data_IF_957691154714
#
_entry.id   IF_957691154714
#
_cell.length_a   1.000
_cell.length_b   1.000
_cell.length_c   1.000
_cell.angle_alpha   90.00
_cell.angle_beta   90.00
_cell.angle_gamma   90.00
#
_symmetry.space_group_name_H-M   'P 1'
#
loop_
_entity.id
_entity.type
_entity.pdbx_description
1 polymer ?
#
# COMPACT_ATOMS: atom_id res chain seq x y z
N UNK A 1 22.42 -3.42 -0.42
CA UNK A 1 21.55 -4.55 -0.08
C UNK A 1 21.15 -5.45 -1.07
N UNK A 2 21.20 -6.62 -0.26
CA UNK A 2 20.43 -7.95 -1.59
C UNK A 2 19.25 -8.32 -1.05
N UNK A 3 18.43 -9.03 -1.84
CA UNK A 3 17.15 -9.84 -1.47
C UNK A 3 17.55 -10.50 -0.41
N UNK A 4 18.27 -10.96 -0.53
CA UNK A 4 19.11 -12.66 0.67
C UNK A 4 19.21 -12.02 1.93
N UNK A 5 19.09 -9.94 2.14
CA UNK A 5 18.91 -9.99 3.56
C UNK A 5 17.65 -9.73 4.17
N UNK A 6 16.98 -9.66 2.91
CA UNK A 6 15.19 -9.51 3.49
C UNK A 6 14.50 -10.88 3.53
N UNK A 7 15.44 -11.56 2.97
CA UNK A 7 14.99 -13.28 3.33
C UNK A 7 14.76 -14.03 4.54
N UNK A 8 16.49 -13.23 5.22
CA UNK A 8 16.37 -13.60 6.57
C UNK A 8 15.41 -13.34 7.45
N UNK A 9 14.89 -12.42 7.30
CA UNK A 9 13.99 -12.01 8.33
C UNK A 9 12.49 -12.55 7.30
N UNK A 10 11.97 -13.44 7.22
CA UNK A 10 11.35 -13.37 6.41
C UNK A 10 10.06 -14.69 7.42
N UNK A 11 10.95 -15.76 7.81
CA UNK A 11 10.30 -16.07 9.21
C UNK A 11 10.01 -15.77 10.28
N UNK A 12 10.42 -14.39 10.69
CA UNK A 12 10.30 -13.70 11.86
C UNK A 12 9.15 -12.53 11.65
N UNK A 13 9.55 -12.04 10.16
CA UNK A 13 8.71 -11.15 9.92
C UNK A 13 6.61 -11.23 9.27
N UNK A 14 7.03 -13.28 9.27
CA UNK A 14 5.65 -13.44 8.84
C UNK A 14 5.04 -14.10 9.96
N UNK A 15 3.90 -14.54 10.66
CA UNK A 15 3.22 -15.39 11.13
C UNK A 15 2.54 -16.53 10.48
N UNK A 16 2.24 -17.52 11.12
CA UNK A 16 1.30 -18.52 11.01
C UNK A 16 0.32 -19.02 11.99
N UNK A 17 -0.87 -19.64 11.68
CA UNK A 17 -1.46 -20.04 12.47
C UNK A 17 -0.90 -21.65 13.15
N UNK A 18 -1.54 -22.11 13.89
CA UNK A 18 -1.20 -23.24 14.00
C UNK A 18 -1.01 -24.76 13.52
N UNK A 19 -1.88 -24.57 12.50
CA UNK A 19 -1.98 -25.33 11.61
C UNK A 19 -0.84 -25.48 10.29
N UNK A 20 -0.29 -24.26 10.48
CA UNK A 20 0.91 -23.46 9.66
C UNK A 20 0.39 -22.54 8.12
N UNK A 21 -0.98 -22.50 8.08
CA UNK A 21 -1.69 -21.67 7.49
C UNK A 21 -0.88 -20.15 7.74
N UNK A 22 -0.97 -19.25 6.70
CA UNK A 22 -0.24 -18.08 6.66
C UNK A 22 -1.76 -16.96 7.40
N UNK A 23 -0.86 -16.17 8.60
CA UNK A 23 -1.91 -15.42 9.37
C UNK A 23 -1.24 -13.83 8.82
N UNK A 24 0.12 -13.73 8.95
CA UNK A 24 0.65 -12.29 8.50
C UNK A 24 1.78 -12.86 7.46
N UNK A 25 1.31 -12.28 6.28
CA UNK A 25 2.76 -12.55 5.56
C UNK A 25 3.72 -10.99 5.24
N UNK A 26 5.42 -11.54 4.91
CA UNK A 26 5.57 -10.41 4.42
C UNK A 26 5.51 -10.49 3.39
N UNK A 27 5.44 -9.31 2.43
CA UNK A 27 4.15 -9.24 1.09
C UNK A 27 5.33 -7.99 0.71
N UNK A 28 4.88 -7.78 -0.72
CA UNK A 28 4.83 -6.09 -1.84
C UNK A 28 3.15 -6.21 -1.86
N UNK A 29 3.24 -4.55 -1.98
CA UNK A 29 2.05 -4.01 -1.81
C UNK A 29 1.94 -2.57 -2.84
N UNK A 30 1.26 -2.58 -3.69
CA UNK A 30 0.81 -1.20 -4.52
C UNK A 30 -0.67 -0.39 -3.86
N UNK A 31 -0.62 0.52 -3.21
CA UNK A 31 -1.59 1.39 -2.81
C UNK A 31 -1.61 2.66 -3.42
N UNK A 32 -3.02 3.29 -3.73
CA UNK A 32 -2.66 4.34 -4.63
C UNK A 32 -4.36 4.81 -4.49
N UNK A 33 -4.42 5.70 -4.44
CA UNK A 33 -5.57 7.06 -3.36
C UNK A 33 -5.66 7.72 -4.95
N UNK A 34 -6.77 8.20 -5.69
CA UNK A 34 -7.30 8.48 -6.81
C UNK A 34 -9.13 9.12 -6.61
N UNK A 35 -9.49 10.52 -7.19
CA UNK A 35 -10.32 10.75 -7.47
C UNK A 35 -11.28 10.45 -8.35
N UNK A 36 -12.68 10.33 -8.71
CA UNK A 36 -13.07 10.07 -9.59
C UNK A 36 -13.78 8.48 -10.01
N UNK A 37 -13.72 7.65 -8.89
CA UNK A 37 -14.12 6.34 -9.51
C UNK A 37 -15.23 6.19 -9.44
N UNK A 38 -16.16 7.31 -8.95
CA UNK A 38 -18.04 7.16 -9.41
C UNK A 38 -17.79 7.41 -10.97
N UNK A 39 -17.01 7.60 -11.76
CA UNK A 39 -17.30 8.39 -13.11
C UNK A 39 -17.08 7.23 -13.82
N UNK A 40 -17.94 6.84 -15.26
CA UNK A 40 -18.08 6.05 -16.03
C UNK A 40 -16.75 5.84 -16.60
N UNK A 41 -16.02 6.65 -17.21
CA UNK A 41 -14.46 6.98 -17.81
C UNK A 41 -13.53 6.04 -16.39
N UNK A 42 -13.69 6.11 -15.10
CA UNK A 42 -11.86 5.70 -14.68
C UNK A 42 -13.20 4.25 -13.84
N UNK A 43 -14.26 3.94 -13.89
CA UNK A 43 -14.52 2.52 -13.64
C UNK A 43 -14.26 1.40 -14.50
N UNK A 44 -13.95 1.82 -15.79
CA UNK A 44 -13.58 1.37 -17.37
C UNK A 44 -12.23 1.53 -17.32
N UNK A 45 -11.38 2.29 -16.94
CA UNK A 45 -10.25 1.68 -16.22
C UNK A 45 -9.85 0.58 -15.06
N UNK A 46 -11.10 1.23 -14.19
CA UNK A 46 -10.65 0.20 -12.87
C UNK A 46 -11.02 -1.48 -13.28
N UNK A 47 -11.89 -1.38 -14.39
CA UNK A 47 -12.00 -2.52 -14.98
C UNK A 47 -10.90 -3.36 -16.19
N UNK A 48 -9.93 -2.47 -16.44
CA UNK A 48 -8.87 -2.59 -17.10
C UNK A 48 -8.11 -3.14 -16.25
N UNK A 49 -8.14 -2.16 -15.37
CA UNK A 49 -6.70 -3.05 -14.30
C UNK A 49 -7.44 -4.58 -13.42
N UNK A 50 -8.45 -4.61 -13.86
CA UNK A 50 -8.68 -5.86 -13.13
C UNK A 50 -8.58 -6.98 -14.21
N UNK A 51 -8.87 -6.44 -15.19
CA UNK A 51 -8.51 -7.19 -16.76
C UNK A 51 -6.98 -7.77 -16.87
N UNK A 52 -6.08 -6.63 -16.72
CA UNK A 52 -4.67 -6.41 -16.74
C UNK A 52 -4.38 -7.96 -15.74
N UNK A 53 -4.95 -7.13 -14.41
CA UNK A 53 -4.32 -8.31 -13.53
C UNK A 53 -4.66 -9.70 -13.21
N UNK A 54 -5.94 -9.55 -13.57
CA UNK A 54 -6.28 -10.88 -14.35
C UNK A 54 -5.93 -11.91 -15.01
N UNK A 55 -5.26 -11.19 -16.23
CA UNK A 55 -4.46 -11.89 -17.42
C UNK A 55 -3.51 -12.35 -17.12
N UNK A 56 -2.46 -11.58 -16.08
CA UNK A 56 -0.96 -11.53 -15.65
C UNK A 56 -0.90 -12.67 -14.48
N UNK A 57 -1.98 -12.56 -13.94
CA UNK A 57 -1.85 -13.74 -12.37
C UNK A 57 -2.74 -14.81 -11.98
N UNK A 58 -3.55 -14.90 -13.11
CA UNK A 58 -5.07 -15.85 -13.40
C UNK A 58 -4.65 -17.15 -12.78
N UNK A 59 -3.50 -18.29 -12.42
CA UNK A 59 -2.43 -18.89 -11.87
C UNK A 59 -2.68 -19.09 -10.48
N UNK A 60 -2.40 -17.83 -9.92
CA UNK A 60 -2.48 -17.48 -8.51
C UNK A 60 -3.59 -17.34 -7.90
N UNK A 61 -4.62 -17.00 -8.94
CA UNK A 61 -6.15 -16.45 -8.04
C UNK A 61 -6.73 -17.75 -7.73
N UNK A 62 -7.60 -17.71 -6.49
CA UNK A 62 -8.53 -18.53 -6.48
C UNK A 62 -9.89 -18.33 -6.22
N UNK A 63 -9.87 -17.41 -5.35
CA UNK A 63 -11.01 -16.52 -5.13
C UNK A 63 -11.47 -15.23 -5.48
N UNK A 64 -12.57 -14.80 -5.27
CA UNK A 64 -13.75 -13.74 -5.78
C UNK A 64 -14.50 -12.83 -4.84
N UNK A 65 -14.17 -11.87 -4.15
CA UNK A 65 -15.48 -10.94 -3.87
C UNK A 65 -15.42 -11.32 -1.97
N UNK A 66 -15.88 -10.28 -1.21
CA UNK A 66 -15.73 -10.36 0.25
C UNK A 66 -16.63 -11.60 1.05
N UNK A 67 -17.96 -10.84 0.71
CA UNK A 67 -19.36 -11.58 1.66
C UNK A 67 -19.98 -12.53 0.70
N UNK A 68 -19.05 -13.02 -0.65
CA UNK A 68 -20.02 -14.50 -0.88
C UNK A 68 -18.37 -14.94 -1.12
N UNK A 69 -17.49 -15.92 -0.81
CA UNK A 69 -16.03 -16.01 -1.14
C UNK A 69 -16.26 -17.20 -2.08
N UNK A 70 -16.07 -16.67 -3.63
CA UNK A 70 -16.71 -17.76 -4.85
C UNK A 70 -15.20 -17.94 -5.40
N UNK A 71 -15.68 -19.07 -5.68
CA UNK A 71 -14.12 -19.29 -6.26
C UNK A 71 -14.60 -18.85 -7.92
N UNK A 72 -12.83 -18.18 -8.43
CA UNK A 72 -12.86 -17.16 -9.45
C UNK A 72 -13.28 -18.27 -11.19
N UNK A 73 -14.13 -17.49 -11.49
CA UNK A 73 -14.70 -18.47 -13.17
C UNK A 73 -15.07 -17.24 -14.06
N UNK A 74 -14.88 -17.74 -15.22
CA UNK A 74 -15.30 -16.01 -16.74
C UNK A 74 -16.88 -16.09 -15.93
N UNK A 75 -18.03 -16.56 -15.86
CA UNK A 75 -18.45 -15.92 -15.94
C UNK A 75 -18.79 -15.26 -14.31
N UNK A 76 -18.42 -15.25 -13.47
CA UNK A 76 -18.73 -14.54 -12.26
C UNK A 76 -17.63 -13.17 -12.45
N UNK A 77 -16.33 -13.71 -12.95
CA UNK A 77 -15.89 -12.70 -13.75
C UNK A 77 -16.43 -11.35 -13.98
N UNK A 78 -16.65 -11.76 -15.53
CA UNK A 78 -17.51 -11.04 -16.41
C UNK A 78 -18.65 -10.48 -15.48
N UNK A 79 -19.60 -10.81 -15.14
CA UNK A 79 -20.73 -10.69 -14.53
C UNK A 79 -20.12 -9.12 -13.28
N UNK A 80 -19.03 -9.63 -12.00
CA UNK A 80 -18.61 -8.16 -11.63
C UNK A 80 -17.77 -7.04 -12.18
N UNK A 81 -17.10 -7.33 -13.47
CA UNK A 81 -16.58 -6.65 -14.52
C UNK A 81 -17.60 -5.63 -14.94
N UNK A 82 -18.78 -6.71 -15.44
CA UNK A 82 -19.97 -5.33 -16.29
C UNK A 82 -21.20 -4.54 -14.77
N UNK A 83 -21.17 -5.51 -13.63
CA UNK A 83 -21.59 -4.53 -13.02
C UNK A 83 -20.59 -3.18 -11.97
N UNK A 84 -19.23 -3.39 -12.39
CA UNK A 84 -18.67 -2.35 -11.98
C UNK A 84 -18.64 -1.29 -13.09
N UNK A 85 -18.60 -1.59 -14.55
CA UNK A 85 -19.03 -0.81 -15.44
C UNK A 85 -20.10 -0.22 -15.34
N UNK A 86 -20.67 -0.75 -14.85
CA UNK A 86 -22.56 -0.10 -15.18
C UNK A 86 -23.23 0.28 -14.28
N UNK A 87 -22.62 0.32 -13.09
CA UNK A 87 -23.07 1.25 -11.60
C UNK A 87 -23.37 2.79 -11.67
N UNK A 88 -24.30 3.08 -11.27
CA UNK A 88 -24.80 4.74 -11.20
C UNK A 88 -23.39 5.13 -10.59
N UNK A 89 -23.36 6.58 -10.51
CA UNK A 89 -22.38 7.51 -9.61
C UNK A 89 -22.82 7.98 -8.30
N UNK A 90 -23.81 7.08 -7.83
CA UNK A 90 -23.99 7.14 -6.34
C UNK A 90 -23.93 5.38 -5.32
N UNK A 91 -23.28 4.51 -6.45
CA UNK A 91 -23.27 3.42 -5.96
C UNK A 91 -21.79 3.19 -5.37
N UNK A 92 -21.24 2.17 -4.65
CA UNK A 92 -20.31 1.74 -4.09
C UNK A 92 -19.91 0.06 -4.54
N UNK A 93 -18.96 0.00 -4.48
CA UNK A 93 -18.36 -1.00 -5.40
C UNK A 93 -16.80 -1.06 -4.46
N UNK A 94 -17.20 -2.43 -4.26
CA UNK A 94 -15.35 -2.98 -3.53
C UNK A 94 -15.31 -4.88 -4.64
N UNK A 95 -14.10 -5.35 -4.57
CA UNK A 95 -13.90 -6.20 -5.41
C UNK A 95 -12.92 -6.62 -5.21
N UNK A 96 -12.49 -7.79 -5.21
CA UNK A 96 -11.04 -8.47 -4.68
C UNK A 96 -10.73 -9.81 -5.91
N UNK A 97 -9.78 -9.22 -6.62
CA UNK A 97 -8.97 -11.08 -7.09
C UNK A 97 -8.30 -11.76 -6.20
N UNK A 98 -7.86 -12.76 -5.37
CA UNK A 98 -7.37 -13.36 -4.82
C UNK A 98 -6.81 -14.51 -4.40
N UNK A 99 -5.72 -15.05 -4.43
CA UNK A 99 -4.81 -16.36 -4.19
C UNK A 99 -5.14 -16.71 -2.87
N UNK A 100 -6.04 -15.87 -1.81
CA UNK A 100 -6.26 -16.88 -0.56
C UNK A 100 -7.18 -17.58 -1.17
N UNK A 101 -7.03 -18.73 -0.39
CA UNK A 101 -8.22 -19.49 -0.21
C UNK A 101 -9.70 -19.19 0.53
N UNK A 102 -9.37 -19.43 1.87
CA UNK A 102 -9.97 -18.88 3.19
C UNK A 102 -9.70 -17.72 3.24
N UNK A 103 -11.07 -16.79 3.86
CA UNK A 103 -10.87 -15.12 4.75
C UNK A 103 -10.04 -14.87 5.53
N UNK A 104 -9.73 -16.14 6.57
CA UNK A 104 -8.55 -16.58 7.38
C UNK A 104 -6.89 -16.09 6.93
N UNK A 105 -6.71 -16.45 5.52
CA UNK A 105 -5.71 -16.61 4.87
C UNK A 105 -5.20 -14.96 4.61
N UNK A 106 -3.84 -14.65 5.28
CA UNK A 106 -2.85 -13.63 4.18
C UNK A 106 -2.78 -14.20 2.88
N UNK A 107 -3.32 -13.61 1.65
CA UNK A 107 -2.98 -13.52 0.15
C UNK A 107 -1.67 -13.39 -0.37
N UNK A 108 -1.31 -13.78 -1.03
CA UNK A 108 0.27 -13.74 -1.25
C UNK A 108 -0.33 -12.94 -2.78
N UNK A 109 -1.42 -13.15 -3.63
CA UNK A 109 -1.78 -12.36 -4.30
C UNK A 109 -2.86 -11.70 -4.43
N UNK A 110 -3.10 -10.28 -4.47
CA UNK A 110 -4.59 -9.72 -4.15
C UNK A 110 -4.52 -8.51 -4.81
N UNK A 111 -5.73 -8.26 -5.74
CA UNK A 111 -6.33 -6.86 -6.21
C UNK A 111 -7.66 -6.54 -5.53
N UNK A 112 -7.63 -5.58 -4.47
CA UNK A 112 -8.42 -4.90 -4.03
C UNK A 112 -8.58 -3.46 -4.71
N UNK A 113 -10.21 -3.31 -5.15
CA UNK A 113 -10.88 -1.88 -5.63
C UNK A 113 -11.50 -1.83 -5.05
N UNK A 114 -11.90 -0.24 -4.34
CA UNK A 114 -13.00 0.07 -4.12
C UNK A 114 -13.16 1.20 -4.01
N UNK A 115 -14.24 1.78 -5.03
CA UNK A 115 -14.52 3.34 -5.87
C UNK A 115 -15.47 4.18 -4.42
N UNK A 116 -15.06 5.53 -4.81
CA UNK A 116 -16.52 6.16 -3.74
C UNK A 116 -17.65 6.45 -4.69
N UNK A 117 -18.83 7.14 -3.97
CA UNK A 117 -19.89 7.83 -4.92
C UNK A 117 -19.13 8.96 -4.72
N UNK A 118 -20.12 9.45 -6.29
CA UNK A 118 -20.00 11.05 -5.88
C UNK A 118 -19.77 12.62 -5.32
N UNK A 119 -20.79 12.44 -4.02
CA UNK A 119 -21.10 12.65 -2.63
C UNK A 119 -19.89 12.74 -1.80
N UNK A 120 -18.80 11.82 -2.04
CA UNK A 120 -17.54 11.63 -1.11
C UNK A 120 -16.61 12.18 -2.27
N UNK A 121 -16.22 12.48 -3.14
CA UNK A 121 -15.63 12.57 -3.72
C UNK A 121 -14.97 13.78 -3.55
N UNK A 122 -14.96 14.59 -2.86
CA UNK A 122 -14.15 15.76 -2.44
C UNK A 122 -13.40 15.84 -0.62
N UNK A 123 -13.92 14.48 0.31
CA UNK A 123 -13.88 14.03 0.93
C UNK A 123 -13.47 12.13 0.82
N UNK A 124 -13.22 11.94 0.10
CA UNK A 124 -12.96 10.78 0.03
C UNK A 124 -12.00 10.00 -0.75
N UNK A 125 -11.43 9.13 -1.36
CA UNK A 125 -10.86 8.65 -2.14
C UNK A 125 -10.78 7.31 -2.93
N UNK A 126 -11.13 6.98 -3.94
CA UNK A 126 -11.56 5.50 -4.03
C UNK A 126 -9.81 4.98 -4.48
N UNK A 127 -9.86 3.69 -4.06
CA UNK A 127 -8.50 2.84 -3.79
C UNK A 127 -8.08 1.78 -5.13
N UNK A 128 -7.09 1.62 -5.05
CA UNK A 128 -6.70 0.37 -5.76
C UNK A 128 -5.55 -0.12 -5.02
N UNK A 129 -5.62 -1.38 -4.64
CA UNK A 129 -4.90 -1.98 -3.77
C UNK A 129 -3.95 -3.43 -4.03
N UNK A 130 -3.12 -3.20 -4.81
CA UNK A 130 -2.26 -4.66 -5.25
C UNK A 130 -1.58 -5.24 -4.28
N UNK A 131 -1.20 -6.83 -4.15
CA UNK A 131 -0.25 -7.24 -3.44
C UNK A 131 0.43 -8.50 -4.07
N UNK A 132 1.73 -9.26 -3.46
CA UNK A 132 2.73 -9.78 -4.06
C UNK A 132 3.17 -10.45 -3.48
N UNK A 133 3.47 -11.99 -3.46
CA UNK A 133 4.71 -12.38 -2.77
C UNK A 133 5.93 -11.38 -2.87
N UNK A 134 6.49 -11.65 -1.40
CA UNK A 134 8.35 -10.86 -1.79
C UNK A 134 8.58 -12.26 -2.41
N UNK A 135 8.87 -13.30 -2.87
CA UNK A 135 9.30 -14.18 -4.09
C UNK A 135 9.03 -13.01 -4.86
N UNK A 136 8.09 -12.41 -5.79
CA UNK A 136 8.42 -12.09 -6.65
C UNK A 136 9.47 -11.26 -7.20
N UNK A 137 10.20 -10.33 -6.26
CA UNK A 137 11.07 -9.89 -6.93
C UNK A 137 12.41 -10.54 -7.19
N UNK A 138 12.53 -12.15 -7.10
CA UNK A 138 13.51 -13.28 -7.21
C UNK A 138 13.35 -13.63 -8.74
N UNK A 139 12.13 -13.12 -9.41
CA UNK A 139 11.75 -13.39 -10.91
C UNK A 139 12.13 -12.88 -11.66
N UNK A 140 13.16 -13.08 -12.77
CA UNK A 140 13.95 -13.15 -14.15
C UNK A 140 13.41 -11.84 -14.18
N UNK A 141 11.60 -11.14 -14.40
CA UNK A 141 11.65 -9.86 -14.67
C UNK A 141 10.74 -9.34 -13.32
N UNK A 142 10.66 -9.35 -12.47
CA UNK A 142 9.61 -9.47 -10.99
C UNK A 142 10.23 -7.85 -10.59
N UNK A 143 11.07 -7.74 -10.71
CA UNK A 143 11.15 -6.33 -10.10
C UNK A 143 10.57 -5.25 -11.17
N UNK A 144 11.14 -5.50 -12.63
CA UNK A 144 10.60 -4.69 -13.72
C UNK A 144 9.09 -4.77 -13.70
N UNK A 145 8.48 -5.91 -13.35
CA UNK A 145 7.04 -5.79 -13.83
C UNK A 145 6.66 -5.08 -12.49
N UNK A 146 7.11 -5.32 -10.95
CA UNK A 146 6.34 -4.38 -10.24
C UNK A 146 6.18 -2.76 -10.09
N UNK A 147 7.41 -2.23 -11.05
CA UNK A 147 7.74 -1.19 -11.20
C UNK A 147 6.61 -0.39 -12.30
N UNK A 148 6.56 -1.14 -13.40
CA UNK A 148 5.44 -1.29 -14.04
C UNK A 148 4.35 -0.67 -13.62
N UNK A 149 3.70 -1.88 -12.96
CA UNK A 149 2.54 -1.97 -12.48
C UNK A 149 2.48 -0.74 -11.16
N UNK A 150 3.77 -0.37 -10.44
CA UNK A 150 3.15 1.01 -9.90
C UNK A 150 2.70 2.41 -10.84
N UNK A 151 4.07 2.71 -11.74
CA UNK A 151 4.02 3.43 -12.88
C UNK A 151 2.93 3.37 -13.45
N UNK A 152 2.21 2.59 -14.03
CA UNK A 152 0.68 1.89 -14.83
C UNK A 152 -0.14 2.70 -14.49
N UNK A 153 -0.55 2.55 -13.00
CA UNK A 153 -1.52 2.37 -11.63
C UNK A 153 -1.04 3.82 -11.87
N UNK A 154 -0.06 5.10 -11.64
CA UNK A 154 -0.31 5.98 -11.34
C UNK A 154 -0.45 6.94 -12.75
N UNK A 155 -0.32 6.54 -14.16
CA UNK A 155 -0.51 7.11 -15.28
C UNK A 155 -1.79 6.78 -15.49
N UNK A 156 -2.74 5.65 -15.13
CA UNK A 156 -3.97 5.22 -15.85
C UNK A 156 -5.04 6.29 -14.92
N UNK A 157 -4.57 6.35 -13.54
CA UNK A 157 -5.44 6.98 -12.53
C UNK A 157 -5.32 8.51 -11.90
N UNK A 158 -4.30 8.99 -12.62
CA UNK A 158 -4.03 10.59 -12.00
C UNK A 158 -3.75 10.26 -10.40
N UNK A 159 -3.08 9.10 -10.10
CA UNK A 159 -3.34 8.84 -8.68
C UNK A 159 -2.57 10.37 -7.70
N UNK A 160 -3.85 10.79 -6.81
CA UNK A 160 -2.86 11.68 -6.18
C UNK A 160 -2.63 11.00 -5.15
N UNK A 161 -1.99 10.12 -4.30
CA UNK A 161 -1.42 9.70 -2.93
C UNK A 161 -1.04 8.26 -3.20
N UNK A 162 -0.35 7.84 -2.74
CA UNK A 162 0.11 6.37 -2.43
C UNK A 162 1.40 6.29 -2.12
N UNK A 163 1.49 4.61 -1.63
CA UNK A 163 2.57 4.37 -1.55
C UNK A 163 2.36 2.63 -2.28
N UNK A 164 3.92 2.50 -2.40
CA UNK A 164 4.31 0.77 -2.72
C UNK A 164 5.42 0.58 -2.10
N UNK A 165 5.83 -0.89 -1.55
CA UNK A 165 6.51 -0.97 -1.02
C UNK A 165 6.89 -2.59 -0.01
N UNK A 166 7.40 -3.11 1.13
CA UNK A 166 7.05 -4.25 1.85
C UNK A 166 6.10 -3.71 3.12
N UNK A 167 5.04 -4.58 3.14
CA UNK A 167 3.96 -4.55 4.20
C UNK A 167 3.76 -5.79 5.25
N UNK A 168 3.44 -5.91 6.09
CA UNK A 168 2.68 -6.95 6.45
C UNK A 168 1.29 -6.72 6.25
N UNK A 169 0.94 -8.24 5.05
CA UNK A 169 -0.27 -8.57 4.85
C UNK A 169 -0.91 -9.18 5.59
N UNK A 170 -2.25 -8.70 5.95
CA UNK A 170 -3.10 -9.49 7.19
C UNK A 170 -3.71 -10.58 5.98
N UNK A 171 -4.68 -11.31 6.91
CA UNK A 171 -6.06 -12.34 6.34
C UNK A 171 -6.79 -10.74 5.73
N UNK A 172 -7.81 -11.57 4.49
CA UNK A 172 -8.60 -10.94 3.92
C UNK A 172 -10.11 -10.47 5.05
N UNK A 173 -10.53 -11.33 5.81
CA UNK A 173 -11.83 -11.14 6.86
C UNK A 173 -11.48 -10.12 7.73
N UNK A 174 -12.00 -9.08 7.95
CA UNK A 174 -12.39 -8.14 9.13
C UNK A 174 -12.08 -8.48 10.00
N UNK A 175 -12.25 -9.64 10.77
CA UNK A 175 -12.47 -9.92 12.05
C UNK A 175 -11.14 -10.61 12.74
N UNK A 176 -10.37 -11.66 11.04
CA UNK A 176 -9.36 -11.66 11.41
C UNK A 176 -8.19 -10.98 11.10
N UNK A 177 -8.40 -10.12 10.22
CA UNK A 177 -7.43 -8.81 10.21
C UNK A 177 -7.17 -7.85 11.65
N UNK A 178 -8.60 -8.03 12.13
CA UNK A 178 -8.68 -7.08 13.27
C UNK A 178 -7.73 -8.09 14.48
N UNK A 179 -8.17 -9.08 14.81
CA UNK A 179 -7.33 -10.36 15.68
C UNK A 179 -6.17 -10.24 15.81
N UNK A 180 -5.68 -9.91 15.00
CA UNK A 180 -3.53 -9.76 14.15
C UNK A 180 -3.65 -8.50 14.11
N UNK A 181 -3.95 -7.67 14.78
CA UNK A 181 -3.26 -6.33 14.63
C UNK A 181 -2.09 -6.16 16.01
N UNK A 182 -2.22 -6.64 16.97
CA UNK A 182 -1.09 -6.98 18.07
C UNK A 182 -0.07 -7.41 17.37
N UNK A 183 0.21 -8.70 16.68
CA UNK A 183 1.39 -9.02 15.98
C UNK A 183 1.78 -8.22 15.11
N UNK A 184 1.20 -7.38 13.70
CA UNK A 184 1.40 -6.19 13.46
C UNK A 184 1.86 -4.71 14.09
N UNK A 185 1.71 -4.69 14.78
CA UNK A 185 1.86 -3.45 15.88
C UNK A 185 3.41 -3.66 16.60
N UNK A 186 3.75 -5.21 16.90
CA UNK A 186 4.86 -5.89 17.85
C UNK A 186 5.78 -5.75 16.31
N UNK A 187 5.17 -6.07 14.88
CA UNK A 187 6.56 -6.11 13.70
C UNK A 187 6.79 -4.74 13.56
N UNK A 188 6.55 -4.22 13.55
CA UNK A 188 5.85 -2.52 12.90
C UNK A 188 7.21 -2.09 13.35
N UNK A 189 6.97 -1.94 15.07
CA UNK A 189 8.15 -1.30 15.81
C UNK A 189 9.44 -2.27 15.85
N UNK A 190 10.06 -3.28 15.36
CA UNK A 190 10.95 -3.93 14.85
C UNK A 190 11.89 -4.01 13.80
N UNK A 191 10.43 -3.44 12.31
CA UNK A 191 10.66 -3.36 11.27
C UNK A 191 10.38 -1.99 10.86
N UNK A 192 10.72 -1.09 10.84
CA UNK A 192 10.13 0.26 10.53
C UNK A 192 10.78 1.04 8.89
N UNK A 193 11.07 0.29 8.46
CA UNK A 193 11.16 0.00 6.99
C UNK A 193 9.80 -0.49 6.28
N UNK A 194 9.29 -1.46 6.91
CA UNK A 194 8.31 -1.65 6.56
C UNK A 194 6.86 -0.96 7.19
N UNK A 195 5.61 -0.85 5.97
CA UNK A 195 4.91 -0.07 5.51
C UNK A 195 3.65 -1.00 6.58
N UNK A 196 2.85 -0.15 7.59
CA UNK A 196 1.50 -0.97 8.11
C UNK A 196 0.18 -0.36 7.38
N UNK A 197 -0.02 -1.38 6.85
CA UNK A 197 -0.83 -1.29 5.39
C UNK A 197 -2.65 -2.08 5.72
N UNK A 198 -2.33 -2.94 6.99
CA UNK A 198 -3.77 -3.50 7.57
C UNK A 198 -4.60 -2.79 6.75
N UNK A 199 -5.21 -2.13 7.02
CA UNK A 199 -6.23 -1.11 7.09
C UNK A 199 -6.44 -0.14 6.12
N UNK A 200 -5.42 -0.29 5.25
CA UNK A 200 -5.63 0.87 3.79
C UNK A 200 -7.13 1.41 3.15
N UNK A 201 -8.22 0.40 3.28
CA UNK A 201 -9.28 0.98 2.13
C UNK A 201 -9.83 1.39 3.59
N UNK A 202 -10.00 1.85 4.63
CA UNK A 202 -10.20 2.62 5.87
C UNK A 202 -9.32 4.25 5.65
N UNK A 203 -8.54 4.28 4.60
CA UNK A 203 -7.33 5.50 4.73
C UNK A 203 -7.97 6.37 3.84
N UNK A 204 -8.68 5.91 2.99
CA UNK A 204 -9.04 6.94 1.81
C UNK A 204 -9.45 8.60 2.02
N UNK A 205 -10.25 8.47 3.53
CA UNK A 205 -10.43 9.63 3.99
C UNK A 205 -8.95 10.54 4.20
N UNK A 206 -8.17 9.68 4.75
CA UNK A 206 -7.16 10.59 4.91
C UNK A 206 -5.91 10.87 4.05
N UNK A 207 -5.83 10.18 2.77
CA UNK A 207 -5.20 10.49 1.51
C UNK A 207 -5.78 12.23 1.09
N UNK A 208 -6.82 12.69 1.70
CA UNK A 208 -7.35 13.54 1.01
C UNK A 208 -6.71 14.97 2.19
N UNK A 209 -6.30 14.56 3.46
CA UNK A 209 -5.76 15.70 4.52
C UNK A 209 -4.45 15.58 4.81
N UNK A 210 -3.19 14.82 3.82
CA UNK A 210 -2.11 14.60 4.12
C UNK A 210 -1.39 12.94 3.38
N UNK A 211 -0.29 12.78 3.19
CA UNK A 211 0.49 11.73 2.75
C UNK A 211 0.61 10.94 3.75
N UNK A 212 0.95 9.42 3.94
CA UNK A 212 0.48 8.90 4.90
C UNK A 212 2.32 8.69 5.38
N UNK A 213 3.06 8.49 4.77
CA UNK A 213 4.28 8.37 5.37
C UNK A 213 5.77 7.72 3.87
N UNK A 214 6.92 8.06 4.78
CA UNK A 214 7.87 7.46 3.43
C UNK A 214 7.72 6.14 3.29
N UNK A 215 7.90 5.23 2.21
CA UNK A 215 7.87 4.02 1.82
C UNK A 215 8.83 3.97 0.01
N UNK A 216 9.35 2.38 -0.19
CA UNK A 216 10.13 1.80 -1.18
C UNK A 216 9.73 3.00 -2.10
N UNK A 217 8.46 3.21 -2.90
CA UNK A 217 7.82 3.92 -3.57
C UNK A 217 6.77 5.33 -2.96
N UNK A 218 7.05 6.64 -2.29
CA UNK A 218 6.09 7.36 -1.77
C UNK A 218 5.74 8.34 -3.36
N UNK A 219 4.71 8.10 -3.30
CA UNK A 219 3.53 8.48 -4.98
C UNK A 219 3.17 9.71 -3.99
N UNK A 220 3.66 10.68 -4.94
CA UNK A 220 2.96 12.32 -4.74
C UNK A 220 2.57 13.14 -6.12
N UNK A 221 1.27 13.19 -5.91
CA UNK A 221 0.47 13.69 -7.24
C UNK A 221 0.56 15.27 -7.08
N UNK A 222 0.24 16.02 -8.17
CA UNK A 222 0.78 17.45 -8.07
C UNK A 222 0.14 18.24 -7.22
N UNK A 223 -1.20 17.95 -6.61
CA UNK A 223 -1.68 19.20 -5.37
C UNK A 223 -0.81 18.71 -4.18
N UNK A 224 -0.08 17.69 -3.80
CA UNK A 224 1.07 17.60 -2.56
C UNK A 224 2.21 18.38 -3.07
N UNK A 225 2.88 17.95 -3.94
CA UNK A 225 4.02 18.32 -4.98
C UNK A 225 4.05 19.84 -4.47
N UNK A 226 2.48 20.57 -5.33
CA UNK A 226 2.53 22.31 -5.10
C UNK A 226 2.42 22.56 -3.46
N UNK A 227 1.71 22.07 -3.07
CA UNK A 227 1.70 21.86 -1.11
C UNK A 227 3.59 22.12 -0.48
N UNK A 228 4.48 21.14 -1.34
CA UNK A 228 5.32 21.07 -0.88
C UNK A 228 6.49 22.09 -1.17
N UNK A 229 5.86 23.17 -2.38
CA UNK A 229 6.53 24.14 -2.80
C UNK A 229 7.23 23.72 -5.04
N UNK A 230 6.63 22.87 -5.03
CA UNK A 230 6.77 22.43 -6.65
C UNK A 230 8.10 21.69 -6.06
N UNK A 231 8.12 21.06 -8.09
CA UNK A 231 9.57 20.38 -8.37
C UNK A 231 10.56 20.97 -7.91
N UNK A 232 10.56 22.21 -8.13
CA UNK A 232 11.81 22.78 -7.55
C UNK A 232 11.93 22.97 -6.75
N UNK A 233 11.72 22.83 -5.55
CA UNK A 233 11.89 22.75 -4.39
C UNK A 233 12.09 21.17 -4.07
N UNK A 234 11.33 20.30 -4.43
CA UNK A 234 11.68 18.73 -3.98
C UNK A 234 13.36 19.05 -4.64
N UNK A 235 13.34 19.40 -5.92
CA UNK A 235 14.76 18.90 -6.75
C UNK A 235 15.57 19.64 -5.78
N UNK A 236 15.76 20.90 -5.22
CA UNK A 236 16.58 21.34 -4.48
C UNK A 236 16.77 20.83 -3.23
N UNK A 237 16.13 19.71 -2.27
CA UNK A 237 16.10 18.74 -1.29
C UNK A 237 16.76 17.71 -1.67
N UNK A 238 16.67 17.04 -2.92
CA UNK A 238 17.10 16.05 -3.35
C UNK A 238 18.90 16.31 -4.00
N UNK A 239 18.99 17.20 -4.11
CA UNK A 239 20.49 17.75 -4.45
C UNK A 239 21.70 16.64 -3.88
N UNK A 240 22.54 15.98 -3.59
CA UNK A 240 23.23 15.21 -3.42
C UNK A 240 22.99 14.07 -2.76
N UNK A 241 21.38 13.92 -3.15
CA UNK A 241 20.83 12.77 -2.27
C UNK A 241 21.19 11.34 -3.25
N UNK A 242 22.19 10.93 -2.97
CA UNK A 242 22.11 9.39 -3.58
C UNK A 242 20.78 8.37 -3.17
N UNK A 243 20.83 7.16 -4.04
CA UNK A 243 19.83 6.27 -3.72
C UNK A 243 18.28 6.85 -3.77
N UNK A 244 18.11 8.17 -4.07
CA UNK A 244 16.70 8.35 -4.52
C UNK A 244 16.60 9.15 -5.88
N UNK A 245 15.55 8.01 -6.60
CA UNK A 245 15.30 8.15 -8.02
C UNK A 245 13.83 9.06 -7.85
N UNK A 246 13.42 9.80 -8.95
CA UNK A 246 12.05 10.87 -9.48
C UNK A 246 11.74 10.07 -10.60
N UNK A 247 10.97 8.92 -10.11
CA UNK A 247 9.87 8.37 -11.26
C UNK A 247 8.64 9.62 -11.53
N UNK A 248 8.75 10.41 -12.74
CA UNK A 248 7.20 11.61 -13.09
C UNK A 248 6.60 10.76 -13.43
N UNK A 249 5.41 10.83 -13.37
CA UNK A 249 3.60 10.25 -14.56
C UNK A 249 2.69 11.45 -14.56
N UNK A 250 1.99 11.14 -15.24
CA UNK A 250 0.83 12.28 -15.73
C UNK A 250 0.69 12.65 -14.80
N UNK A 251 0.13 12.62 -13.29
CA UNK A 251 -0.88 13.24 -12.33
C UNK A 251 0.65 13.75 -11.40
N UNK A 252 1.80 13.33 -11.44
CA UNK A 252 2.51 14.08 -10.28
C UNK A 252 4.42 13.26 -10.46
N UNK A 253 4.68 12.99 -9.69
CA UNK A 253 6.04 12.33 -9.38
C UNK A 253 6.19 11.02 -8.06
N UNK A 254 7.24 9.72 -8.18
CA UNK A 254 7.21 9.07 -7.43
C UNK A 254 8.66 8.84 -6.36
N UNK A 255 8.82 9.39 -5.39
CA UNK A 255 10.52 9.45 -4.43
C UNK A 255 10.41 7.41 -4.62
N UNK A 256 11.70 7.23 -5.31
CA UNK A 256 11.79 5.86 -5.41
C UNK A 256 13.26 5.84 -4.38
N UNK A 257 12.90 4.97 -3.32
CA UNK A 257 14.28 5.02 -2.43
C UNK A 257 14.71 3.76 -2.67
N UNK A 258 16.38 3.61 -3.69
CA UNK A 258 16.93 2.56 -3.62
C UNK A 258 16.45 1.74 -4.82
N UNK A 259 17.43 0.67 -5.54
CA UNK A 259 17.18 -0.08 -6.22
C UNK A 259 15.90 -1.07 -6.09
N UNK A 260 16.40 -1.51 -5.20
CA UNK A 260 15.50 -2.76 -4.55
C UNK A 260 15.10 -2.50 -3.00
N UNK A 261 13.75 -2.75 -2.59
CA UNK A 261 13.14 -2.19 -1.12
C UNK A 261 13.99 -2.01 -0.05
N UNK A 262 14.21 -0.74 0.75
CA UNK A 262 14.90 -0.49 1.48
C UNK A 262 14.54 -1.67 2.63
N UNK A 263 15.97 -1.58 3.71
CA UNK A 263 15.97 -2.22 4.92
C UNK A 263 14.84 -2.57 5.42
N UNK A 264 14.64 -3.55 6.45
CA UNK A 264 13.21 -3.95 7.14
C UNK A 264 13.67 -2.90 8.48
N UNK A 265 15.47 -2.07 8.53
CA UNK A 265 15.60 -1.63 9.53
C UNK A 265 15.70 -2.32 10.88
N UNK A 266 15.50 -2.91 11.53
CA UNK A 266 16.27 -4.15 12.98
C UNK A 266 16.67 -3.38 13.55
N UNK A 267 15.29 -2.73 14.65
CA UNK A 267 15.84 -1.86 15.42
C UNK A 267 16.71 -2.78 16.19
N UNK A 268 17.23 -3.59 16.90
CA UNK A 268 18.26 -3.95 17.48
C UNK A 268 19.35 -4.37 17.61
N UNK A 269 19.73 -4.18 15.91
CA UNK A 269 21.59 -4.34 15.01
C UNK A 269 21.53 -3.13 13.97
N UNK A 270 20.48 -2.45 13.63
CA UNK A 270 20.93 -1.84 12.37
C UNK A 270 20.40 -0.24 12.77
N UNK A 271 20.85 0.84 11.91
CA UNK A 271 20.13 1.71 11.89
C UNK A 271 19.37 1.75 10.31
N UNK A 272 18.67 2.79 10.79
CA UNK A 272 17.13 3.24 9.76
C UNK A 272 17.63 3.86 8.89
N UNK A 273 16.57 2.62 7.54
CA UNK A 273 17.11 3.12 6.28
C UNK A 273 17.12 4.58 5.71
N UNK A 274 18.44 5.57 5.05
CA UNK A 274 19.07 6.69 5.43
C UNK A 274 17.78 7.28 4.32
N UNK A 275 17.66 6.74 3.17
CA UNK A 275 16.47 7.18 2.20
C UNK A 275 15.37 7.47 2.40
N UNK A 276 14.53 6.69 3.16
CA UNK A 276 13.72 6.75 3.49
C UNK A 276 13.36 7.70 4.54
N UNK A 277 14.55 7.83 5.69
CA UNK A 277 14.47 9.12 6.63
C UNK A 277 15.10 10.38 5.56
N UNK A 278 15.55 10.28 4.61
CA UNK A 278 15.52 11.41 3.90
C UNK A 278 14.27 12.04 2.78
N UNK A 279 13.48 10.62 2.43
CA UNK A 279 12.14 11.27 2.02
C UNK A 279 10.91 11.10 3.04
N UNK A 280 11.08 10.89 3.90
CA UNK A 280 10.56 11.35 5.46
C UNK A 280 10.40 12.79 5.62
N UNK A 281 11.80 13.50 5.62
CA UNK A 281 12.20 14.16 6.31
C UNK A 281 11.21 15.84 4.48
N UNK A 282 11.31 15.37 3.44
CA UNK A 282 10.75 16.41 2.38
C UNK A 282 9.52 15.97 2.59
N UNK A 283 8.94 15.21 2.86
CA UNK A 283 7.03 15.11 3.26
C UNK A 283 6.65 15.01 4.49
N UNK A 284 7.38 15.81 5.16
CA UNK A 284 7.36 15.73 6.48
C UNK A 284 6.55 17.07 6.56
N UNK A 285 5.96 18.52 5.98
CA UNK A 285 5.05 19.64 6.03
C UNK A 285 3.65 19.29 4.99
N UNK A 286 3.60 18.11 4.58
CA UNK A 286 2.43 17.53 4.06
C UNK A 286 1.80 16.40 4.47
N UNK A 287 3.06 15.67 5.30
CA UNK A 287 2.41 14.36 5.64
C UNK A 287 1.19 14.45 7.14
N UNK A 288 0.37 12.98 6.71
CA UNK A 288 -0.80 13.54 7.62
C UNK A 288 -0.62 13.70 9.70
N UNK A 289 -1.44 14.46 9.90
CA UNK A 289 -0.99 14.97 10.99
C UNK A 289 -2.28 15.30 12.45
N UNK A 290 -3.21 14.86 12.04
CA UNK A 290 -4.48 14.90 13.03
C UNK A 290 -4.51 13.32 13.73
N UNK A 291 -5.17 13.34 14.71
CA UNK A 291 -5.44 11.85 15.19
C UNK A 291 -6.22 10.80 14.89
N UNK A 292 -5.44 10.11 14.72
CA UNK A 292 -5.58 8.86 14.08
C UNK A 292 -5.10 7.69 14.26
N UNK A 293 -5.88 6.44 14.68
CA UNK A 293 -5.31 5.27 14.77
C UNK A 293 -5.25 4.33 13.59
N UNK A 294 -4.26 3.29 13.40
CA UNK A 294 -3.72 2.69 12.13
C UNK A 294 -4.56 1.34 12.29
N UNK A 295 -4.63 0.92 13.81
CA UNK A 295 -5.89 -0.73 14.07
C UNK A 295 -7.20 0.65 14.48
N UNK A 296 -8.26 -0.70 13.81
CA UNK A 296 -9.49 -0.70 14.86
C UNK A 296 -9.23 -0.76 16.62
N UNK A 297 -10.40 -0.26 17.35
CA UNK A 297 -10.75 -0.60 18.58
C UNK A 297 -10.35 -1.94 18.48
N UNK A 298 -9.69 -2.60 19.04
CA UNK A 298 -9.65 -4.14 19.86
C UNK A 298 -9.82 -4.02 21.22
N UNK A 299 -10.29 -4.92 21.75
CA UNK A 299 -9.86 -5.18 23.23
C UNK A 299 -9.08 -4.63 24.01
N UNK A 300 -8.94 -3.86 25.30
CA UNK A 300 -7.65 -3.70 26.19
C UNK A 300 -6.75 -4.75 25.99
N UNK A 301 -6.99 -5.72 25.88
CA UNK A 301 -6.05 -7.19 26.55
C UNK A 301 -4.05 -7.24 25.59
N UNK A 302 -4.06 -6.33 24.95
CA UNK A 302 -3.50 -6.70 23.96
C UNK A 302 -3.05 -5.18 23.21
N UNK A 303 -1.75 -4.85 23.05
CA UNK A 303 -1.21 -3.83 22.58
C UNK A 303 -1.20 -3.43 21.14
N UNK A 304 -1.98 -2.21 20.82
CA UNK A 304 -1.92 -2.10 18.82
C UNK A 304 -1.51 -0.95 18.99
N UNK A 305 -1.48 -0.51 17.83
CA UNK A 305 -2.12 0.84 17.32
C UNK A 305 -3.39 1.40 17.70
N UNK A 306 -3.08 2.82 18.63
CA UNK A 306 -3.90 3.27 19.11
C UNK A 306 -3.62 5.19 18.21
N UNK A 307 -4.00 5.94 18.65
CA UNK A 307 -3.84 7.46 18.01
C UNK A 307 -2.38 7.91 18.33
N UNK A 308 -1.88 7.79 19.47
CA UNK A 308 -0.58 8.06 20.00
C UNK A 308 0.16 7.73 19.07
N UNK A 309 0.13 6.33 19.57
CA UNK A 309 1.26 5.56 18.67
C UNK A 309 1.59 5.42 16.99
N UNK A 310 -0.14 5.59 16.64
CA UNK A 310 0.35 5.74 15.44
C UNK A 310 0.74 7.25 14.32
N UNK A 311 0.41 8.45 15.48
CA UNK A 311 1.20 9.59 15.51
C UNK A 311 2.91 9.53 15.53
N UNK A 312 3.24 8.71 16.40
CA UNK A 312 4.54 8.23 16.61
C UNK A 312 4.99 7.18 15.09
N UNK A 313 4.48 6.13 14.71
CA UNK A 313 4.93 5.90 13.66
C UNK A 313 4.63 6.71 12.58
N UNK A 314 3.72 7.28 12.35
CA UNK A 314 4.17 8.24 11.25
C UNK A 314 5.27 9.12 11.11
N UNK A 315 6.30 9.63 12.20
CA UNK A 315 6.80 10.61 12.60
C UNK A 315 8.44 9.52 12.86
N UNK A 316 7.97 8.11 13.08
CA UNK A 316 9.16 7.36 13.43
C UNK A 316 10.45 8.27 12.80
N UNK A 317 10.83 8.38 11.99
CA UNK A 317 12.28 9.07 10.88
C UNK A 317 12.50 10.23 11.32
N UNK A 318 11.69 10.86 12.46
CA UNK A 318 11.96 12.45 12.67
C UNK A 318 12.74 12.76 13.49
N UNK A 319 13.16 12.12 14.04
CA UNK A 319 14.41 12.22 15.17
C UNK A 319 15.74 11.12 14.59
N UNK A 320 15.89 10.62 14.05
CA UNK A 320 16.99 10.08 12.65
C UNK A 320 17.78 11.53 12.55
N UNK A 321 18.84 11.70 13.43
CA UNK A 321 19.78 13.15 13.29
C UNK A 321 19.82 12.71 11.83
N UNK A 322 19.20 13.68 10.70
CA UNK A 322 20.57 13.73 9.39
C UNK A 322 20.41 15.65 9.51
N UNK A 323 21.64 15.78 9.51
CA UNK A 323 22.48 16.90 9.03
C UNK A 323 22.17 17.21 7.63
N UNK A 324 21.14 17.79 7.60
CA UNK A 324 20.28 18.00 5.98
C UNK A 324 21.00 19.46 5.71
N UNK A 325 22.95 19.89 6.08
CA UNK A 325 23.17 20.32 5.56
C UNK A 325 23.09 20.96 3.36
#
# INVERSE_FOLDING_TARGET
>A
MELKYIENWLQEASVKYNDGSPAINLGLIITVFFKDGHTQSIRNKMAECADRYYAEFHPHLKKTQLYRWHRIAANNYNKKRTELIEMTEEQKFAWHLTGAKELTHAPDYDLFMMNQRIFHNEVDRTIIKLTFPFAFLRESEGLKCYEEWVLWLCNSFTVESGYAGLAFVPPLGILEAESIFPWEYVRAKRFPGVIVDSRSHFESGLAVEGIKSACWYTILGHSWLQKLGGENYLQSKLIGSEGIEQLHYNGGLILKTGRLPPPLGEVSCEELPLELIRVNSIIKPIRFNKPYSLHAYAPKKYAQFDEETSMKWFSRFDEANIDLD
#
